data_IF_918457831794
#
_entry.id   IF_918457831794
#
_cell.length_a   1.000
_cell.length_b   1.000
_cell.length_c   1.000
_cell.angle_alpha   90.00
_cell.angle_beta   90.00
_cell.angle_gamma   90.00
#
_symmetry.space_group_name_H-M   'P 1'
#
loop_
_entity.id
_entity.type
_entity.pdbx_description
1 polymer ?
#
# COMPACT_ATOMS: atom_id res chain seq x y z
N UNK A 1 14.37 6.30 10.07
CA UNK A 1 13.29 6.33 10.31
C UNK A 1 12.33 6.49 9.20
N UNK A 2 11.24 5.47 8.00
CA UNK A 2 10.58 6.14 6.84
C UNK A 2 9.24 6.39 7.05
N UNK A 3 8.63 7.13 6.79
CA UNK A 3 7.02 6.99 7.22
C UNK A 3 6.52 6.56 5.80
N UNK A 4 5.37 5.55 5.65
CA UNK A 4 4.73 4.63 4.68
C UNK A 4 2.99 5.01 4.88
N UNK A 5 2.91 5.98 4.38
CA UNK A 5 1.40 6.50 4.69
C UNK A 5 0.36 5.58 4.47
N UNK A 6 -0.57 5.35 4.50
CA UNK A 6 -1.74 4.47 4.04
C UNK A 6 -2.29 5.18 3.23
N UNK A 7 -3.33 4.82 2.49
CA UNK A 7 -4.38 5.57 1.36
C UNK A 7 -5.57 4.73 1.63
N UNK A 8 -6.47 5.80 1.19
CA UNK A 8 -8.37 5.75 1.01
C UNK A 8 -8.37 5.74 -0.09
N UNK A 9 -9.11 4.45 -0.96
CA UNK A 9 -9.73 5.28 -2.01
C UNK A 9 -11.36 5.71 -1.63
N UNK A 10 -11.44 7.29 -1.91
CA UNK A 10 -12.81 8.18 -1.24
C UNK A 10 -14.05 7.72 -2.37
N UNK A 11 -13.32 7.14 -3.75
CA UNK A 11 -14.33 6.44 -4.99
C UNK A 11 -13.33 5.60 -5.74
N UNK A 12 -14.26 4.63 -5.92
CA UNK A 12 -14.06 3.14 -6.67
C UNK A 12 -15.14 2.98 -7.62
N UNK A 13 -15.29 2.51 -8.61
CA UNK A 13 -16.25 2.04 -9.73
C UNK A 13 -15.61 1.53 -10.60
N UNK A 14 -16.33 0.23 -10.69
CA UNK A 14 -15.47 -1.18 -11.34
C UNK A 14 -16.49 -0.19 -13.14
N UNK A 15 -15.86 0.17 -14.23
CA UNK A 15 -16.47 0.39 -15.34
C UNK A 15 -16.30 -0.68 -16.38
N UNK A 16 -15.71 -1.51 -16.26
CA UNK A 16 -15.69 -2.86 -16.95
C UNK A 16 -14.74 -3.81 -16.72
N UNK A 17 -14.82 -5.18 -17.36
CA UNK A 17 -13.97 -6.12 -17.26
C UNK A 17 -13.24 -6.24 -18.71
N UNK A 18 -11.79 -6.16 -18.78
CA UNK A 18 -11.27 -6.93 -19.57
C UNK A 18 -11.14 -7.79 -20.14
N UNK A 19 -10.21 -7.84 -21.65
CA UNK A 19 -10.44 -9.84 -22.13
C UNK A 19 -9.38 -10.84 -21.10
N UNK A 20 -8.51 -9.77 -20.55
CA UNK A 20 -7.98 -10.71 -19.77
C UNK A 20 -8.25 -11.21 -18.59
N UNK A 21 -9.16 -10.43 -18.19
CA UNK A 21 -10.30 -11.25 -17.21
C UNK A 21 -9.68 -10.07 -15.97
N UNK A 22 -9.15 -9.00 -15.95
CA UNK A 22 -9.29 -7.45 -14.87
C UNK A 22 -10.11 -7.13 -15.24
N UNK A 23 -10.41 -6.25 -13.75
CA UNK A 23 -11.22 -5.04 -13.98
C UNK A 23 -10.42 -3.96 -14.54
N UNK A 24 -11.04 -3.15 -15.12
CA UNK A 24 -11.29 -1.50 -15.50
C UNK A 24 -11.90 -1.21 -14.01
N UNK A 25 -11.06 0.12 -13.70
CA UNK A 25 -11.20 0.72 -12.86
C UNK A 25 -10.87 2.20 -12.68
N UNK A 26 -12.00 3.13 -12.25
CA UNK A 26 -11.76 4.54 -12.00
C UNK A 26 -11.64 4.89 -10.21
N UNK A 27 -10.45 5.48 -9.69
CA UNK A 27 -10.22 5.79 -8.30
C UNK A 27 -10.10 6.83 -8.05
N UNK A 28 -10.17 7.66 -6.70
CA UNK A 28 -9.54 8.57 -6.11
C UNK A 28 -8.80 8.58 -4.84
N UNK A 29 -7.32 8.26 -4.93
CA UNK A 29 -6.48 8.05 -3.98
C UNK A 29 -6.21 9.44 -3.01
N UNK A 30 -6.71 9.28 -1.61
CA UNK A 30 -5.98 10.12 -1.05
C UNK A 30 -5.03 9.11 0.40
N UNK A 31 -3.90 10.09 0.79
CA UNK A 31 -2.65 9.38 1.45
C UNK A 31 -3.89 9.89 2.94
N UNK A 32 -3.37 9.27 3.63
CA UNK A 32 -3.78 9.68 5.26
C UNK A 32 -2.44 10.02 6.35
N UNK A 33 -2.33 10.58 7.38
CA UNK A 33 -1.77 10.41 8.49
C UNK A 33 -1.28 9.52 9.34
N UNK A 34 -1.70 8.25 8.53
CA UNK A 34 -1.63 7.20 9.39
C UNK A 34 -1.23 5.89 8.43
N UNK A 35 0.00 5.05 9.13
CA UNK A 35 0.30 4.05 8.73
C UNK A 35 1.56 3.70 8.62
N UNK A 36 2.68 3.04 8.64
CA UNK A 36 4.02 1.97 8.79
C UNK A 36 5.07 2.91 9.27
N UNK A 37 5.80 2.45 10.02
CA UNK A 37 7.25 3.32 10.17
C UNK A 37 8.59 2.32 9.67
N UNK A 38 9.24 2.76 8.74
CA UNK A 38 9.84 1.46 8.08
C UNK A 38 11.44 2.38 8.45
N UNK A 39 12.48 0.82 9.26
CA UNK A 39 13.58 1.44 9.80
C UNK A 39 14.39 0.67 8.95
N UNK A 40 15.36 0.60 7.96
CA UNK A 40 16.15 0.45 7.16
C UNK A 40 17.90 0.28 7.81
N UNK A 41 18.64 -0.37 7.60
CA UNK A 41 19.87 -0.68 8.26
C UNK A 41 20.87 -1.24 6.97
N UNK A 42 21.69 -1.04 6.66
CA UNK A 42 22.86 -1.32 5.63
C UNK A 42 23.00 -2.41 6.33
N UNK A 43 23.08 -3.77 5.39
CA UNK A 43 23.58 -5.22 5.35
C UNK A 43 23.63 -6.27 4.35
N UNK A 44 24.82 -7.08 4.87
CA UNK A 44 25.33 -8.21 3.59
C UNK A 44 24.34 -9.08 3.47
N UNK A 45 22.93 -9.15 4.29
CA UNK A 45 22.18 -9.98 3.94
C UNK A 45 20.79 -9.47 4.49
N UNK A 46 19.64 -10.16 3.34
CA UNK A 46 18.41 -9.52 3.78
C UNK A 46 17.71 -10.12 4.85
N UNK A 47 16.95 -9.26 5.90
CA UNK A 47 16.07 -9.41 7.04
C UNK A 47 15.41 -8.38 6.80
N UNK A 48 13.95 -9.30 7.30
CA UNK A 48 12.90 -8.49 7.42
C UNK A 48 12.09 -9.06 8.64
N UNK A 49 11.36 -7.70 9.83
CA UNK A 49 10.89 -8.04 10.64
C UNK A 49 9.67 -6.64 10.89
N UNK A 50 8.72 -7.30 11.53
CA UNK A 50 7.43 -6.57 11.87
C UNK A 50 7.53 -6.70 13.32
N UNK A 51 7.22 -5.52 14.29
CA UNK A 51 6.83 -5.36 15.54
C UNK A 51 5.14 -5.43 16.00
N UNK A 52 4.76 -6.23 14.82
CA UNK A 52 2.85 -6.55 15.27
C UNK A 52 3.02 -7.64 16.37
N UNK A 53 2.70 -7.24 17.72
CA UNK A 53 1.82 -8.31 18.86
C UNK A 53 0.88 -8.51 18.03
N UNK A 54 0.88 -10.25 18.47
CA UNK A 54 -0.49 -10.49 19.08
C UNK A 54 -0.88 -10.15 20.55
#
# INVERSE_FOLDING_TARGET
MWFSPAKLNLGLRIVGRRSNGYHELESLFWPIRFGDDLIFESSVSSEVSCDWAD
#
